data_IF_790681141601
#
_entry.id   IF_790681141601
#
_cell.length_a   1.000
_cell.length_b   1.000
_cell.length_c   1.000
_cell.angle_alpha   90.00
_cell.angle_beta   90.00
_cell.angle_gamma   90.00
#
_symmetry.space_group_name_H-M   'P 1'
#
loop_
_entity.id
_entity.type
_entity.pdbx_description
1 polymer ?
#
# COMPACT_ATOMS: atom_id res chain seq x y z
N UNK A 1 18.85 9.61 10.00
CA UNK A 1 17.23 9.76 9.32
C UNK A 1 17.13 9.51 7.78
N UNK A 2 16.53 8.27 7.80
CA UNK A 2 16.31 7.94 6.70
C UNK A 2 15.08 8.77 5.87
N UNK A 3 15.36 8.76 4.25
CA UNK A 3 14.69 9.99 3.58
C UNK A 3 12.59 9.17 3.67
N UNK A 4 11.92 9.93 3.16
CA UNK A 4 10.21 9.36 2.90
C UNK A 4 10.74 8.53 1.72
N UNK A 5 11.34 8.72 0.95
CA UNK A 5 11.65 7.59 -0.52
C UNK A 5 11.88 6.35 0.05
N UNK A 6 13.17 6.67 0.62
CA UNK A 6 13.53 5.06 1.40
C UNK A 6 12.85 4.13 2.17
N UNK A 7 12.56 5.28 3.52
CA UNK A 7 11.22 4.42 4.04
C UNK A 7 9.80 3.71 3.19
N UNK A 8 9.74 4.34 1.87
CA UNK A 8 8.95 3.98 1.26
C UNK A 8 9.34 2.93 0.65
N UNK A 9 10.18 2.69 0.13
CA UNK A 9 10.67 1.48 -0.62
C UNK A 9 10.68 -0.01 0.21
N UNK A 10 11.64 0.51 1.39
CA UNK A 10 11.64 -0.59 2.33
C UNK A 10 9.96 -0.98 2.68
N UNK A 11 8.69 -0.35 3.21
CA UNK A 11 8.00 -1.31 2.89
C UNK A 11 7.39 -1.82 1.67
N UNK A 12 7.69 -1.39 0.55
CA UNK A 12 6.92 -2.25 -0.89
C UNK A 12 8.11 -3.48 -0.76
N UNK A 13 9.18 -3.53 -1.01
CA UNK A 13 9.71 -4.42 -0.53
C UNK A 13 9.46 -5.56 0.73
N UNK A 14 9.05 -5.07 1.89
CA UNK A 14 9.00 -5.51 3.37
C UNK A 14 7.61 -6.31 2.42
N UNK A 15 6.55 -5.61 1.98
CA UNK A 15 5.39 -6.41 1.32
C UNK A 15 5.41 -7.48 0.42
N UNK A 16 6.65 -7.91 -0.07
CA UNK A 16 6.84 -8.85 -1.25
C UNK A 16 6.87 -10.28 -0.30
N UNK A 17 8.13 -10.00 0.77
CA UNK A 17 8.15 -10.92 1.24
C UNK A 17 7.75 -11.69 2.51
N UNK A 18 6.34 -10.82 2.72
CA UNK A 18 5.44 -11.30 3.90
C UNK A 18 4.76 -12.10 3.40
N UNK A 19 4.19 -13.49 3.90
CA UNK A 19 3.05 -14.07 3.73
C UNK A 19 1.85 -14.05 4.14
N UNK A 20 1.71 -13.24 5.59
CA UNK A 20 0.69 -12.80 6.35
C UNK A 20 -0.09 -11.83 5.79
N UNK A 21 -1.45 -12.22 5.44
CA UNK A 21 -1.86 -11.27 4.86
C UNK A 21 -2.24 -9.55 5.77
N UNK A 22 -2.38 -9.95 7.68
CA UNK A 22 -2.20 -8.82 8.15
C UNK A 22 -1.18 -7.33 8.29
N UNK A 23 -0.16 -8.08 8.11
CA UNK A 23 1.17 -7.58 7.84
C UNK A 23 1.22 -7.28 6.54
N UNK A 24 0.94 -7.33 5.40
CA UNK A 24 0.80 -7.17 4.14
C UNK A 24 -0.02 -5.81 4.01
N UNK A 25 -1.35 -6.05 5.31
CA UNK A 25 -2.11 -4.64 4.90
C UNK A 25 -1.64 -3.63 5.54
N UNK A 26 -1.04 -3.54 6.94
CA UNK A 26 -0.19 -2.82 7.66
C UNK A 26 0.87 -1.96 6.45
N UNK A 27 1.76 -2.67 6.26
CA UNK A 27 2.86 -2.74 5.36
C UNK A 27 2.20 -1.46 4.29
N UNK A 28 1.11 -1.50 3.94
CA UNK A 28 0.93 -1.23 2.35
C UNK A 28 -0.27 -0.18 2.92
N UNK A 29 -0.45 -0.33 3.82
CA UNK A 29 -1.37 0.91 4.58
C UNK A 29 -0.18 1.69 4.77
N UNK A 30 0.98 1.56 5.71
CA UNK A 30 2.41 2.28 5.82
C UNK A 30 3.06 3.26 4.24
N UNK A 31 2.87 2.03 3.88
CA UNK A 31 3.23 3.18 2.36
C UNK A 31 2.35 3.93 1.40
N UNK A 32 1.43 4.02 1.86
CA UNK A 32 0.38 5.34 1.15
C UNK A 32 0.23 5.58 2.29
N UNK A 33 0.63 5.73 3.48
CA UNK A 33 1.19 6.85 4.42
C UNK A 33 2.25 7.73 3.81
N UNK A 34 2.88 7.18 4.00
CA UNK A 34 4.51 7.76 3.58
C UNK A 34 4.81 8.23 2.27
N UNK A 35 3.76 7.66 1.06
CA UNK A 35 3.32 8.75 -0.49
C UNK A 35 2.49 9.94 -0.14
N UNK A 36 1.45 9.97 1.12
CA UNK A 36 0.80 11.24 0.98
C UNK A 36 1.36 11.62 1.94
N UNK A 37 2.90 11.71 2.54
CA UNK A 37 3.46 12.44 3.36
C UNK A 37 4.70 12.89 2.19
N UNK A 38 4.99 12.41 1.47
CA UNK A 38 6.17 12.62 0.29
C UNK A 38 5.13 13.66 -0.97
N UNK A 39 3.56 14.03 -0.66
CA UNK A 39 3.46 14.94 -1.71
C UNK A 39 2.64 16.10 -1.15
N UNK A 40 2.95 15.66 0.31
CA UNK A 40 1.78 16.72 1.22
C UNK A 40 3.09 18.25 1.16
N UNK A 41 1.98 19.20 0.88
CA UNK A 41 2.32 20.68 0.25
C UNK A 41 2.64 20.71 -0.94
N UNK A 42 2.60 19.93 -1.75
CA UNK A 42 2.69 20.04 -3.20
C UNK A 42 1.36 20.13 -4.01
N UNK A 43 1.78 20.02 -5.08
CA UNK A 43 0.46 20.06 -6.16
C UNK A 43 -0.48 18.66 -6.21
N UNK A 44 0.82 17.68 -6.08
CA UNK A 44 0.61 16.37 -6.18
C UNK A 44 -0.34 15.85 -4.68
N UNK A 45 -0.43 16.45 -3.68
CA UNK A 45 -1.41 16.39 -2.52
C UNK A 45 -2.99 16.43 -2.97
N UNK A 46 -3.52 17.44 -3.72
CA UNK A 46 -4.83 17.62 -3.95
C UNK A 46 -5.14 16.42 -5.56
N UNK A 47 -4.11 16.16 -5.93
CA UNK A 47 -4.62 15.23 -7.27
C UNK A 47 -4.68 14.06 -7.03
N UNK A 48 -3.73 13.58 -5.83
CA UNK A 48 -4.10 12.13 -5.41
C UNK A 48 -4.92 11.86 -4.25
N UNK A 49 -5.09 12.83 -3.45
CA UNK A 49 -5.92 13.12 -2.33
C UNK A 49 -6.93 12.07 -2.20
N UNK A 50 -7.78 11.99 -3.34
CA UNK A 50 -8.58 11.18 -2.94
C UNK A 50 -8.73 9.67 -3.82
N UNK A 51 -7.50 9.25 -4.39
CA UNK A 51 -7.14 8.29 -4.68
C UNK A 51 -6.64 7.60 -3.49
N UNK A 52 -5.43 8.12 -3.02
CA UNK A 52 -4.42 7.78 -1.53
C UNK A 52 -5.95 7.76 -0.36
N UNK A 53 -6.72 8.44 -0.22
CA UNK A 53 -8.07 8.00 1.20
C UNK A 53 -8.53 6.86 0.79
N UNK A 54 -9.05 6.49 -0.81
CA UNK A 54 -9.90 4.97 -1.13
C UNK A 54 -8.77 4.12 -0.98
N UNK A 55 -7.77 4.35 -1.31
CA UNK A 55 -6.99 2.79 -0.85
C UNK A 55 -6.64 2.37 0.78
N UNK A 56 -6.48 3.66 1.22
CA UNK A 56 -6.48 3.36 2.96
C UNK A 56 -8.06 2.86 3.39
N UNK A 57 -9.18 3.40 2.58
CA UNK A 57 -10.40 3.09 3.27
C UNK A 57 -10.48 1.57 2.50
N UNK A 58 -10.21 0.86 1.52
CA UNK A 58 -10.25 -0.32 1.29
C UNK A 58 -9.43 -1.36 2.37
N UNK A 59 -7.77 -1.03 2.08
CA UNK A 59 -6.80 -1.40 3.71
C UNK A 59 -8.20 -1.83 4.68
N UNK A 60 -8.39 -0.76 5.29
CA UNK A 60 -9.46 -1.14 6.28
C UNK A 60 -10.69 -2.02 6.37
N UNK A 61 -10.99 -1.93 5.38
CA UNK A 61 -12.58 -2.82 4.72
C UNK A 61 -11.64 -4.77 4.36
N UNK A 62 -10.82 -4.62 4.25
CA UNK A 62 -10.23 -5.83 3.68
C UNK A 62 -9.33 -6.54 5.24
N UNK A 63 -9.24 -5.10 6.15
CA UNK A 63 -8.74 -6.14 7.80
C UNK A 63 -9.81 -6.50 8.25
N UNK A 64 -11.11 -5.56 8.48
CA UNK A 64 -12.56 -6.27 9.09
C UNK A 64 -12.77 -7.62 8.40
N UNK A 65 -13.04 -7.89 7.05
CA UNK A 65 -13.21 -8.65 6.58
C UNK A 65 -12.55 -10.24 7.27
N UNK A 66 -10.83 -9.86 7.11
CA UNK A 66 -9.89 -11.10 8.41
C UNK A 66 -10.41 -11.31 9.19
N UNK A 67 -11.49 -10.32 10.20
CA UNK A 67 -12.21 -10.64 11.76
C UNK A 67 -12.87 -12.04 11.89
N UNK A 68 -13.06 -12.72 10.81
CA UNK A 68 -13.29 -14.05 10.86
C UNK A 68 -12.12 -15.33 11.05
N UNK A 69 -11.94 -15.32 12.29
CA UNK A 69 -10.70 -16.11 11.90
C UNK A 69 -10.79 -17.47 11.37
N UNK A 70 -9.82 -17.94 11.06
CA UNK A 70 -9.72 -18.87 9.50
C UNK A 70 -10.14 -18.35 8.23
N UNK A 71 -9.33 -17.83 7.24
CA UNK A 71 -9.45 -17.81 6.06
C UNK A 71 -9.32 -19.24 5.40
N UNK A 72 -10.05 -19.56 4.74
CA UNK A 72 -10.00 -20.61 3.92
C UNK A 72 -8.78 -20.39 2.90
N UNK A 73 -8.31 -21.13 2.25
CA UNK A 73 -7.00 -21.06 1.06
C UNK A 73 -7.55 -19.94 -0.05
N UNK A 74 -8.80 -20.04 -0.54
CA UNK A 74 -9.44 -19.53 -1.61
C UNK A 74 -9.66 -18.13 -0.93
N UNK A 75 -10.59 -17.81 -0.06
CA UNK A 75 -10.10 -16.46 0.97
C UNK A 75 -9.24 -15.77 1.12
N UNK A 76 -7.85 -16.36 1.66
CA UNK A 76 -6.72 -15.89 1.81
C UNK A 76 -6.14 -15.69 0.88
N UNK A 77 -6.14 -16.23 -0.46
CA UNK A 77 -5.75 -16.17 -2.06
C UNK A 77 -6.08 -15.17 -2.86
N UNK A 78 -7.53 -15.20 -2.91
CA UNK A 78 -8.33 -13.99 -3.11
C UNK A 78 -7.95 -12.38 -2.46
N UNK A 79 -7.65 -12.26 -0.75
CA UNK A 79 -7.35 -11.48 -0.24
C UNK A 79 -5.40 -10.52 -0.95
N UNK A 80 -4.57 -11.90 -1.19
CA UNK A 80 -3.44 -12.06 -1.48
C UNK A 80 -3.39 -10.94 -2.88
N UNK A 81 -4.35 -11.73 -3.86
CA UNK A 81 -4.34 -11.38 -5.40
C UNK A 81 -4.90 -9.60 -4.87
N UNK A 82 -5.75 -9.42 -4.43
CA UNK A 82 -6.10 -8.48 -4.08
C UNK A 82 -5.09 -7.43 -3.56
N UNK A 83 -4.53 -7.44 -2.52
CA UNK A 83 -3.29 -6.93 -1.84
C UNK A 83 -2.27 -6.51 -2.95
N UNK A 84 -1.82 -7.30 -3.65
CA UNK A 84 -1.03 -7.34 -5.17
C UNK A 84 -1.36 -6.06 -6.01
N UNK A 85 -2.93 -6.12 -6.67
CA UNK A 85 -2.81 -5.45 -7.07
C UNK A 85 -3.25 -4.19 -6.97
N UNK A 86 -3.64 -3.65 -5.54
CA UNK A 86 -3.34 -2.00 -4.61
C UNK A 86 -1.94 -2.32 -4.97
N UNK A 87 -1.33 -3.19 -4.39
CA UNK A 87 0.37 -2.88 -4.37
C UNK A 87 1.47 -1.88 -5.80
N UNK A 88 0.29 -2.65 -6.89
CA UNK A 88 0.77 -1.79 -7.92
C UNK A 88 -0.11 -0.89 -8.73
N UNK A 89 -1.05 -0.62 -7.92
CA UNK A 89 -1.61 0.71 -7.95
C UNK A 89 -0.40 1.62 -7.52
N UNK A 90 -0.22 1.85 -6.13
CA UNK A 90 0.50 1.89 -4.94
C UNK A 90 2.12 2.76 -6.10
N UNK A 91 2.13 1.82 -6.73
CA UNK A 91 3.78 1.48 -7.51
C UNK A 91 3.42 2.54 -8.35
N UNK A 92 2.28 2.26 -9.49
CA UNK A 92 2.29 3.14 -10.45
C UNK A 92 2.39 4.69 -10.20
N UNK A 93 1.59 4.71 -9.00
CA UNK A 93 1.59 6.50 -8.69
C UNK A 93 3.12 6.98 -8.47
N UNK A 94 3.73 5.71 -7.70
CA UNK A 94 5.19 6.41 -7.30
C UNK A 94 6.36 6.64 -8.28
N UNK A 95 5.90 5.45 -9.90
CA UNK A 95 6.48 5.56 -10.29
C UNK A 95 6.26 7.04 -11.73
N UNK A 96 5.42 7.46 -11.42
CA UNK A 96 4.73 8.46 -12.25
C UNK A 96 5.29 9.43 -11.95
N UNK A 97 5.31 9.91 -10.91
CA UNK A 97 5.47 10.98 -10.11
C UNK A 97 6.95 11.03 -9.39
N UNK A 98 7.72 10.10 -10.17
CA UNK A 98 9.54 10.46 -9.54
C UNK A 98 9.31 10.07 -8.19
N UNK A 99 8.79 9.04 -7.61
CA UNK A 99 8.83 8.67 -6.12
C UNK A 99 10.13 7.14 -6.00
N UNK A 100 9.62 6.42 -7.08
CA UNK A 100 10.64 5.60 -7.60
C UNK A 100 10.80 5.79 -9.35
N UNK A 101 12.31 4.80 -9.23
CA UNK A 101 12.81 4.50 -10.58
C UNK A 101 12.59 3.25 -11.15
N UNK A 102 12.21 3.23 -12.25
CA UNK A 102 11.90 2.25 -13.10
C UNK A 102 13.25 1.22 -12.86
N UNK A 103 13.40 0.41 -12.40
CA UNK A 103 14.18 -0.79 -12.37
C UNK A 103 13.82 -1.53 -13.62
#
# INVERSE_FOLDING_TARGET
>A
MESLKSGFIVLLESFEFSSDVEERIRLLRAAVGKLENIFYGTEKEDVYRDVLRRLKLRLKELRAQMGSFNLDFEEWRVMMDTLDEMRDEVERIAVKEGVLELQ
#
